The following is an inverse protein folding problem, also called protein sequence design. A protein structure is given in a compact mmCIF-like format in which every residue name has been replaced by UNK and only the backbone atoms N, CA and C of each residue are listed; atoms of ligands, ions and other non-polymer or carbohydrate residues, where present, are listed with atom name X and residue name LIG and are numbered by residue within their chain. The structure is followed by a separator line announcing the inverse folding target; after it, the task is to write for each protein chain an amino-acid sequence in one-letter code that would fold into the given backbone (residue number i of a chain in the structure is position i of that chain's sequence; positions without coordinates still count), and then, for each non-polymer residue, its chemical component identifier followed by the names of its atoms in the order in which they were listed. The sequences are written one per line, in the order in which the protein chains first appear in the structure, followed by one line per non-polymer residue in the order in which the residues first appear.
data_IF_454629552962
#
_entry.id   IF_454629552962
#
_cell.length_a   1.000
_cell.length_b   1.000
_cell.length_c   1.000
_cell.angle_alpha   90.00
_cell.angle_beta   90.00
_cell.angle_gamma   90.00
#
_symmetry.space_group_name_H-M   'P 1'
#
loop_
_entity.id
_entity.type
_entity.pdbx_description
1 polymer ?
#
# COMPACT_ATOMS: atom_id res chain seq x y z
N UNK A 1 -2.01 8.96 27.66
CA UNK A 1 -2.93 8.93 26.08
C UNK A 1 -3.26 7.98 25.26
N UNK A 2 -4.11 6.89 25.50
CA UNK A 2 -4.21 6.01 24.79
C UNK A 2 -4.56 5.98 23.06
N UNK A 3 -3.41 6.04 22.53
CA UNK A 3 -3.79 6.20 21.08
C UNK A 3 -4.57 4.91 20.68
N UNK A 4 -5.66 4.87 20.37
CA UNK A 4 -6.53 4.23 19.70
C UNK A 4 -6.28 4.20 18.19
N UNK A 5 -5.07 3.82 17.96
CA UNK A 5 -4.67 3.34 16.35
C UNK A 5 -5.44 1.75 16.09
N UNK A 6 -5.60 1.74 14.96
CA UNK A 6 -5.98 0.55 14.29
C UNK A 6 -4.85 -0.15 14.78
N UNK A 7 -5.50 -1.56 15.44
CA UNK A 7 -4.41 -2.67 15.83
C UNK A 7 -5.22 -3.95 14.93
N UNK A 8 -4.41 -3.81 13.89
CA UNK A 8 -5.24 -5.31 12.94
C UNK A 8 -4.90 -6.26 13.41
N UNK A 9 -5.44 -6.93 13.28
CA UNK A 9 -5.62 -8.94 13.42
C UNK A 9 -4.03 -9.36 12.05
N UNK A 10 -4.05 -10.59 12.23
CA UNK A 10 -3.32 -11.15 11.18
C UNK A 10 -4.16 -11.41 9.83
N UNK A 11 -5.24 -11.64 9.58
CA UNK A 11 -6.08 -11.98 8.62
C UNK A 11 -6.22 -9.98 8.17
N UNK A 12 -6.58 -8.89 9.20
CA UNK A 12 -6.16 -8.03 8.02
C UNK A 12 -5.20 -7.41 8.17
N UNK A 13 -3.74 -7.83 8.43
CA UNK A 13 -2.90 -7.35 7.27
C UNK A 13 -2.77 -7.90 5.88
N UNK A 14 -2.72 -8.89 5.45
CA UNK A 14 -3.27 -9.93 4.73
C UNK A 14 -4.36 -9.44 3.38
N UNK A 15 -5.22 -8.90 4.03
CA UNK A 15 -6.45 -7.75 3.03
C UNK A 15 -6.00 -6.92 2.71
N UNK A 16 -5.41 -5.94 3.75
CA UNK A 16 -4.94 -4.71 3.72
C UNK A 16 -3.80 -5.03 2.64
N UNK A 17 -2.51 -6.04 2.77
CA UNK A 17 -1.92 -5.75 1.79
C UNK A 17 -1.92 -6.26 0.53
N UNK A 18 -2.90 -7.20 0.24
CA UNK A 18 -3.50 -7.60 -1.22
C UNK A 18 -4.46 -6.51 -1.84
N UNK A 19 -4.99 -5.63 -1.08
CA UNK A 19 -5.75 -4.57 -1.40
C UNK A 19 -5.07 -3.71 -2.12
N UNK A 20 -3.99 -3.01 -1.10
CA UNK A 20 -2.59 -2.40 -2.21
C UNK A 20 -1.97 -2.66 -2.72
N UNK A 21 -1.69 -4.07 -3.07
CA UNK A 21 -0.73 -4.41 -4.13
C UNK A 21 -1.64 -4.39 -5.11
N UNK A 22 -3.05 -4.71 -5.41
CA UNK A 22 -4.27 -4.64 -6.21
C UNK A 22 -4.22 -3.06 -6.37
N UNK A 23 -4.65 -2.02 -5.69
CA UNK A 23 -3.78 -0.84 -6.25
C UNK A 23 -2.89 -0.06 -6.37
N UNK A 24 -1.84 -0.80 -6.65
CA UNK A 24 -0.08 -0.53 -7.15
C UNK A 24 -0.85 -1.13 -8.56
N UNK A 25 -0.72 -2.22 -8.72
CA UNK A 25 -0.96 -2.95 -10.11
C UNK A 25 -1.53 -2.20 -11.42
N UNK A 26 -2.85 -1.43 -10.59
CA UNK A 26 -3.62 -0.97 -11.43
C UNK A 26 -3.21 0.68 -11.65
N UNK A 27 -2.81 1.30 -10.54
CA UNK A 27 -1.96 2.53 -11.19
C UNK A 27 -0.36 2.51 -11.72
N UNK A 28 0.38 1.29 -12.04
CA UNK A 28 1.40 1.19 -12.70
C UNK A 28 0.74 0.96 -13.84
N UNK A 29 -0.52 0.14 -14.45
CA UNK A 29 -1.39 0.02 -15.83
C UNK A 29 -1.62 1.14 -15.90
N UNK A 30 -2.73 2.14 -15.10
CA UNK A 30 -2.99 3.58 -15.44
C UNK A 30 -1.71 4.68 -15.70
N UNK A 31 -0.74 4.83 -15.59
CA UNK A 31 0.80 5.71 -15.55
C UNK A 31 1.04 5.30 -17.14
N UNK A 32 1.47 3.74 -17.04
CA UNK A 32 1.85 3.07 -18.34
C UNK A 32 0.94 3.33 -19.58
N UNK A 33 -0.09 3.37 -19.52
CA UNK A 33 -1.10 3.72 -20.73
C UNK A 33 -1.62 4.88 -21.02
N UNK A 34 -1.51 6.05 -20.06
CA UNK A 34 -2.05 7.24 -20.25
C UNK A 34 -0.48 7.93 -20.95
N UNK A 35 -1.56 8.83 -22.27
CA UNK A 35 -0.71 9.94 -23.25
C UNK A 35 -0.50 11.14 -22.56
N UNK A 36 -0.91 11.46 -21.42
CA UNK A 36 -1.34 12.49 -20.67
C UNK A 36 -0.66 12.93 -19.58
N UNK A 37 0.69 13.33 -20.28
CA UNK A 37 1.86 13.89 -19.03
C UNK A 37 1.22 14.24 -17.70
N UNK A 38 0.13 15.04 -17.80
CA UNK A 38 0.05 15.64 -16.32
C UNK A 38 -1.18 14.51 -15.46
N UNK A 39 -1.95 13.65 -16.25
CA UNK A 39 -2.15 12.65 -15.42
C UNK A 39 -1.19 11.71 -14.99
N UNK A 40 -0.31 11.38 -15.92
CA UNK A 40 1.00 10.24 -15.83
C UNK A 40 1.86 10.63 -14.31
N UNK A 41 2.34 12.40 -14.37
CA UNK A 41 2.47 12.33 -12.94
C UNK A 41 1.87 12.11 -11.83
N UNK A 42 0.75 12.65 -11.79
CA UNK A 42 -0.57 11.91 -10.75
C UNK A 42 -0.59 10.50 -10.27
N UNK A 43 -0.58 9.86 -11.49
CA UNK A 43 -0.50 8.27 -11.06
C UNK A 43 1.14 8.01 -10.46
N UNK A 44 2.35 8.59 -11.42
CA UNK A 44 3.56 8.57 -10.49
C UNK A 44 3.94 8.78 -8.51
N UNK A 45 3.41 10.02 -8.31
CA UNK A 45 3.28 10.46 -7.74
C UNK A 45 2.25 9.26 -6.21
N UNK A 46 1.05 8.75 -6.33
CA UNK A 46 0.16 8.00 -6.34
C UNK A 46 1.02 6.95 -6.00
N UNK A 47 1.81 6.17 -6.44
CA UNK A 47 2.50 4.89 -7.10
C UNK A 47 3.39 4.62 -5.94
N UNK A 48 4.06 6.37 -5.68
CA UNK A 48 5.12 6.59 -4.78
C UNK A 48 4.45 6.45 -2.93
N UNK A 49 3.07 7.12 -3.11
CA UNK A 49 2.35 7.11 -1.46
C UNK A 49 2.08 5.52 -1.39
N UNK A 50 1.59 4.67 -1.86
CA UNK A 50 1.47 3.51 -2.04
C UNK A 50 2.72 2.39 -1.64
N UNK A 51 3.74 2.86 -2.19
CA UNK A 51 5.30 1.86 -1.82
C UNK A 51 5.74 2.30 -0.17
N UNK A 52 5.01 4.18 0.28
CA UNK A 52 5.35 4.33 1.52
C UNK A 52 4.37 3.26 2.09
N UNK A 53 2.96 3.04 1.83
CA UNK A 53 2.15 2.86 2.47
C UNK A 53 2.54 0.88 2.73
N UNK A 54 2.87 -0.15 1.75
CA UNK A 54 2.99 -1.22 1.89
C UNK A 54 4.47 -1.51 2.76
N UNK A 55 5.13 -0.72 2.71
CA UNK A 55 6.35 -0.61 3.33
C UNK A 55 5.83 -0.59 5.23
N UNK A 56 5.38 0.49 5.05
CA UNK A 56 4.60 0.78 6.45
C UNK A 56 4.11 -0.32 7.08
N UNK A 57 3.06 -0.98 5.96
CA UNK A 57 2.46 -1.77 6.95
C UNK A 57 3.02 -3.60 7.02
N UNK A 58 4.03 -3.72 6.11
CA UNK A 58 4.73 -4.93 6.37
C UNK A 58 5.77 -4.93 7.43
N UNK A 59 6.26 -3.21 7.91
CA UNK A 59 6.91 -3.43 9.25
C UNK A 59 6.16 -3.48 10.33
N UNK A 60 5.13 -3.04 10.45
CA UNK A 60 3.62 -3.32 10.91
C UNK A 60 3.30 -4.82 11.59
N UNK A 61 3.15 -5.26 10.12
CA UNK A 61 2.89 -6.92 10.43
C UNK A 61 4.18 -7.24 11.18
N UNK A 62 5.47 -7.16 10.89
CA UNK A 62 6.49 -8.03 11.44
C UNK A 62 6.23 -7.50 13.01
N UNK A 63 6.25 -6.33 12.84
CA UNK A 63 6.44 -5.75 14.68
C UNK A 63 5.18 -6.44 15.09
N UNK A 64 3.97 -6.08 15.23
CA UNK A 64 2.91 -7.30 16.17
C UNK A 64 2.84 -8.39 16.03
N UNK A 65 3.02 -9.55 14.98
CA UNK A 65 2.72 -10.70 15.11
C UNK A 65 3.72 -11.53 14.46
N UNK A 66 4.80 -10.72 14.06
CA UNK A 66 6.34 -11.79 13.28
C UNK A 66 5.66 -11.88 11.94
N UNK A 67 4.88 -11.43 11.15
CA UNK A 67 3.79 -11.43 9.91
C UNK A 67 4.75 -11.09 8.96
N UNK A 68 5.79 -12.04 8.02
CA UNK A 68 6.14 -12.13 6.71
C UNK A 68 4.37 -11.54 5.84
N UNK A 69 4.94 -10.66 5.24
CA UNK A 69 3.72 -10.22 4.42
C UNK A 69 4.74 -10.28 2.84
N UNK A 70 3.92 -11.27 1.34
CA UNK A 70 4.95 -11.60 0.66
C UNK A 70 3.92 -10.84 -0.52
#
# INVERSE_FOLDING_TARGET
MSAKGLAPIVSEYHILWEALKHYEERLEKLSSMTTDEDQQLKYDEKLQDINGLLRSVKIAAQSDYNLELK
#
